data_IF_069577703610
#
_entry.id   IF_069577703610
#
_cell.length_a   1.000
_cell.length_b   1.000
_cell.length_c   1.000
_cell.angle_alpha   90.00
_cell.angle_beta   90.00
_cell.angle_gamma   90.00
#
_symmetry.space_group_name_H-M   'P 1'
#
loop_
_entity.id
_entity.type
_entity.pdbx_description
1 polymer ?
#
# COMPACT_ATOMS: atom_id res chain seq x y z
N UNK A 1 53.18 -50.99 -17.09
CA UNK A 1 52.28 -49.46 -17.83
C UNK A 1 51.40 -49.10 -16.83
N UNK A 2 52.45 -48.07 -16.18
CA UNK A 2 51.28 -46.71 -14.99
C UNK A 2 50.40 -46.02 -16.01
N UNK A 3 49.13 -46.12 -15.67
CA UNK A 3 47.97 -45.80 -16.23
C UNK A 3 47.86 -43.93 -15.21
N UNK A 4 48.49 -43.29 -15.65
CA UNK A 4 48.39 -41.46 -14.50
C UNK A 4 46.72 -41.06 -15.33
N UNK A 5 46.11 -41.08 -14.55
CA UNK A 5 44.84 -40.45 -14.73
C UNK A 5 44.72 -38.59 -14.43
N UNK A 6 44.93 -37.58 -15.24
CA UNK A 6 44.99 -36.55 -15.16
C UNK A 6 43.57 -36.06 -14.56
N UNK A 7 43.73 -35.52 -13.77
CA UNK A 7 42.57 -34.74 -12.95
C UNK A 7 42.25 -33.37 -14.05
N UNK A 8 41.35 -32.99 -14.84
CA UNK A 8 40.97 -31.99 -15.13
C UNK A 8 40.45 -30.78 -14.33
N UNK A 9 40.80 -30.22 -13.64
CA UNK A 9 40.40 -29.13 -12.90
C UNK A 9 39.27 -28.21 -13.46
N UNK A 10 37.92 -28.84 -13.38
CA UNK A 10 37.17 -27.81 -13.59
C UNK A 10 36.89 -26.66 -12.93
N UNK A 11 37.75 -25.08 -13.29
CA UNK A 11 37.54 -24.19 -13.21
C UNK A 11 35.83 -23.54 -13.11
N UNK A 12 35.19 -23.49 -12.31
CA UNK A 12 33.84 -22.87 -12.22
C UNK A 12 33.98 -21.71 -12.31
N UNK A 13 33.96 -20.96 -13.56
CA UNK A 13 34.18 -19.54 -13.59
C UNK A 13 32.81 -18.61 -13.34
N UNK A 14 32.81 -18.04 -11.93
CA UNK A 14 31.83 -17.55 -12.15
C UNK A 14 31.41 -16.32 -12.76
N UNK A 15 30.44 -16.57 -13.48
CA UNK A 15 30.00 -15.45 -14.63
C UNK A 15 28.95 -14.66 -13.24
N UNK A 16 29.27 -13.37 -13.61
CA UNK A 16 29.35 -11.55 -13.08
C UNK A 16 27.87 -12.12 -13.66
N UNK A 17 27.17 -12.29 -12.70
CA UNK A 17 25.03 -12.24 -13.07
C UNK A 17 25.23 -11.10 -13.34
N UNK A 18 25.20 -10.15 -14.77
CA UNK A 18 24.46 -9.15 -14.84
C UNK A 18 23.55 -8.41 -14.07
N UNK A 19 23.39 -7.83 -13.37
CA UNK A 19 23.00 -7.10 -12.15
C UNK A 19 21.40 -6.73 -12.85
N UNK A 20 20.43 -7.73 -12.90
CA UNK A 20 19.06 -7.62 -13.46
C UNK A 20 18.64 -6.22 -12.44
N UNK A 21 18.24 -5.06 -13.35
CA UNK A 21 17.02 -4.24 -12.71
C UNK A 21 15.86 -4.78 -11.92
N UNK A 22 15.97 -4.66 -11.06
CA UNK A 22 14.90 -5.04 -9.70
C UNK A 22 14.12 -3.93 -9.78
N UNK A 23 13.07 -4.07 -10.53
CA UNK A 23 11.84 -3.45 -10.41
C UNK A 23 10.54 -3.24 -9.14
N UNK A 24 10.52 -2.26 -7.97
CA UNK A 24 9.24 -2.33 -7.28
C UNK A 24 7.86 -1.70 -7.48
N UNK A 25 7.45 -1.91 -6.66
CA UNK A 25 6.44 -0.82 -6.80
C UNK A 25 6.12 0.14 -5.56
N UNK A 26 5.07 1.49 -5.71
CA UNK A 26 4.71 1.70 -4.41
C UNK A 26 3.02 1.10 -3.90
N UNK A 27 3.58 1.43 -2.37
CA UNK A 27 2.18 0.82 -2.02
C UNK A 27 0.96 1.89 -1.50
N UNK A 28 1.24 2.91 -1.55
CA UNK A 28 0.24 4.02 -1.93
C UNK A 28 1.19 5.59 -1.98
N UNK A 29 0.36 6.84 -2.50
CA UNK A 29 0.62 7.84 -2.79
C UNK A 29 2.21 8.34 -2.24
N UNK A 30 3.16 8.39 -2.54
CA UNK A 30 4.52 8.29 -1.67
C UNK A 30 5.33 9.59 -2.47
N UNK A 31 5.92 10.64 -1.76
CA UNK A 31 6.72 11.89 -2.15
C UNK A 31 8.30 11.44 -2.58
N UNK A 32 8.23 11.76 -3.94
CA UNK A 32 9.67 11.39 -4.17
C UNK A 32 11.06 12.63 -3.97
N UNK A 33 12.10 12.61 -3.53
CA UNK A 33 12.63 13.31 -2.77
C UNK A 33 14.13 13.51 -3.52
N UNK A 34 14.82 14.96 -3.89
CA UNK A 34 16.19 15.09 -4.06
C UNK A 34 16.78 15.12 -2.72
N UNK A 35 17.73 14.31 -2.45
CA UNK A 35 19.09 15.34 -1.18
C UNK A 35 19.99 15.82 -1.75
N UNK A 36 20.44 16.92 -1.48
CA UNK A 36 21.70 17.52 -1.61
C UNK A 36 22.57 17.56 0.03
N UNK A 37 23.83 17.52 -0.46
CA UNK A 37 24.67 17.52 0.96
C UNK A 37 25.13 18.61 1.02
N UNK A 38 24.82 19.25 2.50
CA UNK A 38 25.64 21.02 2.67
C UNK A 38 26.34 20.91 3.68
N UNK A 39 27.43 21.46 3.74
CA UNK A 39 28.72 21.83 4.59
C UNK A 39 28.39 22.87 5.14
N UNK A 40 27.84 23.24 6.64
CA UNK A 40 27.41 24.08 7.45
C UNK A 40 28.80 24.37 8.30
N UNK A 41 29.04 25.63 8.56
CA UNK A 41 30.22 25.73 9.30
C UNK A 41 30.34 25.34 10.76
N UNK A 42 31.46 25.36 11.58
CA UNK A 42 31.59 24.63 12.50
C UNK A 42 30.99 25.71 13.53
N UNK A 43 30.39 25.82 14.47
CA UNK A 43 29.98 26.59 16.07
C UNK A 43 31.21 26.45 17.04
N UNK A 44 31.98 26.14 16.51
CA UNK A 44 33.33 26.21 17.54
C UNK A 44 35.00 25.99 16.43
N UNK A 45 35.15 27.07 17.20
CA UNK A 45 37.26 27.07 16.19
C UNK A 45 37.68 26.01 16.49
N UNK A 46 38.05 24.94 15.48
CA UNK A 46 38.57 23.64 15.26
C UNK A 46 37.27 22.32 15.72
N UNK A 47 35.98 22.56 15.59
CA UNK A 47 35.48 21.78 15.39
C UNK A 47 35.73 21.61 13.49
N UNK A 48 34.59 20.02 13.06
CA UNK A 48 35.40 20.05 11.59
C UNK A 48 33.57 20.27 11.21
N UNK A 49 33.35 20.77 9.98
CA UNK A 49 32.10 21.00 9.36
C UNK A 49 31.25 20.05 9.22
N UNK A 50 29.67 20.97 9.95
CA UNK A 50 29.02 19.90 9.95
C UNK A 50 27.92 19.53 8.72
N UNK A 51 27.93 18.08 8.20
CA UNK A 51 26.98 17.87 6.92
C UNK A 51 25.63 18.10 7.49
N UNK A 52 24.96 18.92 6.62
CA UNK A 52 23.39 19.06 7.10
C UNK A 52 22.68 18.70 5.31
N UNK A 53 21.85 17.48 5.16
CA UNK A 53 21.31 17.24 4.22
C UNK A 53 20.29 17.99 4.26
N UNK A 54 20.01 18.68 2.90
CA UNK A 54 19.04 19.48 1.74
C UNK A 54 17.92 18.38 1.35
N UNK A 55 16.55 18.98 1.74
CA UNK A 55 15.95 17.95 1.39
C UNK A 55 14.69 18.85 0.88
N UNK A 56 14.61 18.14 -0.77
CA UNK A 56 13.35 18.93 -1.98
C UNK A 56 12.50 17.98 -2.12
N UNK A 57 11.23 18.12 -1.94
CA UNK A 57 10.33 17.41 -3.14
C UNK A 57 10.14 17.36 -4.65
N UNK A 58 10.51 16.29 -5.46
CA UNK A 58 10.29 16.25 -7.18
C UNK A 58 9.30 16.22 -7.32
N UNK A 59 8.42 14.61 -6.82
CA UNK A 59 7.29 14.60 -7.26
C UNK A 59 6.64 13.26 -6.11
N UNK A 60 5.26 13.09 -6.88
CA UNK A 60 4.90 12.13 -5.82
C UNK A 60 4.36 10.79 -6.81
N UNK A 61 4.55 9.32 -6.66
CA UNK A 61 4.11 8.29 -6.89
C UNK A 61 2.84 7.90 -6.27
N UNK A 62 2.00 7.46 -7.68
CA UNK A 62 0.97 6.68 -6.97
C UNK A 62 0.95 5.35 -6.96
N UNK A 63 -0.18 4.71 -6.06
CA UNK A 63 -0.23 3.61 -5.79
C UNK A 63 -0.26 2.52 -6.63
N UNK A 64 0.72 1.49 -6.49
CA UNK A 64 1.14 0.69 -7.35
C UNK A 64 1.93 1.17 -9.43
N UNK A 65 2.51 2.10 -8.68
CA UNK A 65 3.08 2.84 -9.85
C UNK A 65 4.83 1.96 -10.34
N UNK A 66 5.49 1.95 -11.19
CA UNK A 66 6.68 0.89 -11.21
C UNK A 66 7.56 1.77 -11.24
N UNK A 67 8.69 1.51 -10.20
CA UNK A 67 9.81 1.88 -10.27
C UNK A 67 10.80 1.26 -10.35
N UNK A 68 12.06 1.66 -11.04
CA UNK A 68 13.36 1.03 -11.29
C UNK A 68 13.92 1.16 -9.74
N UNK A 69 15.03 0.09 -9.45
CA UNK A 69 16.12 0.81 -8.51
C UNK A 69 17.14 0.57 -8.59
N UNK A 70 17.82 1.70 -8.78
CA UNK A 70 19.42 2.11 -9.19
C UNK A 70 20.59 2.22 -8.01
N UNK A 71 21.22 1.40 -8.61
CA UNK A 71 22.55 1.21 -7.77
C UNK A 71 22.78 2.32 -7.00
N UNK A 72 23.21 2.41 -5.79
CA UNK A 72 23.56 3.75 -4.84
C UNK A 72 25.80 3.67 -4.83
N UNK A 73 25.66 5.08 -5.35
CA UNK A 73 27.15 5.53 -5.51
C UNK A 73 27.37 5.59 -3.90
N UNK A 74 28.75 5.91 -3.66
CA UNK A 74 29.09 6.21 -1.94
C UNK A 74 28.69 7.33 -1.83
N UNK A 75 28.31 8.42 -2.29
CA UNK A 75 27.42 9.69 -2.03
C UNK A 75 25.78 9.33 -1.54
N UNK A 76 25.27 8.50 -2.55
CA UNK A 76 23.49 8.16 -2.07
C UNK A 76 24.23 7.34 -0.75
N UNK A 77 24.95 7.18 -0.77
CA UNK A 77 24.97 5.98 0.75
C UNK A 77 25.11 6.41 1.59
N UNK A 78 25.83 7.59 1.65
CA UNK A 78 25.89 8.58 2.66
C UNK A 78 24.87 9.49 2.83
N UNK A 79 24.04 9.86 1.69
CA UNK A 79 22.74 10.83 1.89
C UNK A 79 22.30 9.57 2.75
N UNK A 80 21.80 8.08 2.62
CA UNK A 80 21.16 7.12 3.44
C UNK A 80 21.27 7.58 4.84
N UNK A 81 22.42 7.29 5.02
CA UNK A 81 23.36 7.37 6.40
C UNK A 81 22.91 8.52 7.06
N UNK A 82 23.22 9.60 6.46
CA UNK A 82 22.91 11.06 7.16
C UNK A 82 21.26 11.50 7.40
N UNK A 83 20.24 10.21 6.67
CA UNK A 83 18.70 10.83 6.31
C UNK A 83 18.33 9.65 7.84
N UNK A 84 19.71 8.88 8.31
CA UNK A 84 18.77 8.04 8.91
C UNK A 84 17.63 6.66 8.48
N UNK A 85 17.01 6.89 7.30
CA UNK A 85 16.19 6.21 7.09
C UNK A 85 16.80 4.99 5.84
N UNK A 86 16.17 4.22 5.38
CA UNK A 86 16.43 3.30 4.45
C UNK A 86 16.42 3.52 2.97
N UNK A 87 16.88 4.54 2.89
CA UNK A 87 16.59 5.07 1.41
C UNK A 87 17.22 4.73 0.43
N UNK A 88 16.37 4.13 -0.75
CA UNK A 88 17.04 3.92 -2.21
C UNK A 88 16.52 5.04 -3.03
N UNK A 89 17.57 5.06 -4.04
CA UNK A 89 17.36 5.63 -5.31
C UNK A 89 16.97 4.80 -6.15
N UNK A 90 15.66 5.37 -6.98
CA UNK A 90 14.69 4.94 -7.71
C UNK A 90 14.80 5.88 -9.27
N UNK A 91 14.52 5.46 -9.82
CA UNK A 91 13.91 6.01 -11.37
C UNK A 91 12.52 5.76 -11.68
N UNK A 92 11.88 6.76 -12.36
CA UNK A 92 10.16 6.58 -12.37
C UNK A 92 9.89 6.33 -13.75
N UNK A 93 9.24 5.92 -14.63
CA UNK A 93 8.97 5.77 -15.98
C UNK A 93 8.90 6.74 -17.14
N UNK A 94 8.97 8.31 -16.21
CA UNK A 94 9.06 9.55 -16.88
C UNK A 94 10.76 9.50 -16.81
N UNK A 95 11.31 9.09 -16.07
CA UNK A 95 12.76 9.56 -16.02
C UNK A 95 13.11 10.22 -15.11
N UNK A 96 12.12 10.64 -13.44
CA UNK A 96 12.16 11.29 -13.25
C UNK A 96 13.44 10.22 -11.82
N UNK A 97 14.41 11.22 -11.39
CA UNK A 97 15.44 10.43 -10.68
C UNK A 97 15.29 11.13 -8.90
N UNK A 98 15.31 9.88 -8.25
CA UNK A 98 14.98 10.57 -6.91
C UNK A 98 15.04 9.13 -5.93
N UNK A 99 14.76 9.89 -4.34
CA UNK A 99 14.95 9.14 -3.10
C UNK A 99 13.44 9.24 -2.60
N UNK A 100 13.11 7.93 -2.01
CA UNK A 100 12.37 7.12 -0.69
C UNK A 100 12.61 6.19 -0.64
N UNK A 101 12.02 6.04 1.17
CA UNK A 101 12.43 5.25 1.93
C UNK A 101 11.57 3.59 1.54
N UNK A 102 12.44 2.50 1.31
CA UNK A 102 12.57 1.37 0.83
C UNK A 102 11.14 0.61 1.46
N UNK A 103 10.88 0.90 2.68
CA UNK A 103 9.84 0.27 3.17
C UNK A 103 8.63 0.55 2.18
N UNK A 104 8.48 2.05 1.65
CA UNK A 104 7.23 2.28 0.86
C UNK A 104 6.71 1.58 -0.51
N UNK A 105 8.02 0.80 -0.86
CA UNK A 105 8.04 -0.25 -1.89
C UNK A 105 7.60 -1.83 -1.39
N UNK A 106 6.92 -2.25 -2.50
CA UNK A 106 6.59 -3.79 -2.43
C UNK A 106 6.91 -4.25 -4.13
N UNK A 107 6.61 -5.67 -4.38
CA UNK A 107 6.97 -6.67 -5.18
C UNK A 107 5.53 -6.03 -6.18
N UNK A 108 5.76 -6.61 -6.98
CA UNK A 108 4.75 -6.92 -8.14
C UNK A 108 3.30 -6.70 -7.81
N UNK A 109 2.11 -5.77 -8.07
CA UNK A 109 0.76 -5.59 -8.16
C UNK A 109 0.28 -6.87 -8.26
N UNK A 110 -1.53 -6.47 -7.90
CA UNK A 110 -2.27 -7.62 -8.15
C UNK A 110 -3.18 -7.06 -7.72
N UNK A 111 -4.67 -7.65 -9.06
CA UNK A 111 -6.26 -7.35 -8.39
C UNK A 111 -6.85 -8.45 -8.16
N UNK A 112 -7.80 -8.35 -6.72
CA UNK A 112 -8.56 -9.01 -6.70
C UNK A 112 -9.75 -9.52 -8.12
N UNK A 113 -9.87 -10.61 -8.59
CA UNK A 113 -10.85 -11.22 -9.69
C UNK A 113 -11.70 -11.74 -9.16
N UNK A 114 -11.45 -12.60 -7.95
CA UNK A 114 -12.34 -13.42 -7.40
C UNK A 114 -13.22 -12.76 -6.23
N UNK A 115 -14.88 -12.63 -6.39
CA UNK A 115 -15.54 -12.56 -5.30
C UNK A 115 -15.23 -13.28 -4.32
N UNK A 116 -15.41 -12.24 -2.68
CA UNK A 116 -14.90 -12.97 -1.51
C UNK A 116 -13.66 -13.92 -1.36
N UNK A 117 -12.79 -12.94 -2.23
CA UNK A 117 -11.46 -13.61 -1.86
C UNK A 117 -11.04 -14.20 -0.16
N UNK A 118 -10.65 -14.82 0.11
CA UNK A 118 -10.59 -15.03 1.98
C UNK A 118 -8.84 -14.44 1.79
N UNK A 119 -8.63 -13.48 3.44
CA UNK A 119 -7.62 -13.55 3.76
C UNK A 119 -7.15 -14.11 5.13
N UNK A 120 -5.82 -14.35 5.48
CA UNK A 120 -5.55 -15.09 6.61
C UNK A 120 -4.59 -14.40 7.44
N UNK A 121 -4.42 -13.98 8.59
CA UNK A 121 -3.13 -13.99 9.29
C UNK A 121 -2.16 -14.90 9.19
N UNK A 122 -1.81 -15.95 8.70
CA UNK A 122 -0.89 -17.00 8.52
C UNK A 122 -1.19 -17.71 7.61
N UNK A 123 -0.40 -18.80 6.75
CA UNK A 123 -0.95 -19.82 5.75
C UNK A 123 -1.86 -21.05 6.85
N UNK A 124 -2.48 -21.63 6.44
CA UNK A 124 -3.41 -22.17 6.77
C UNK A 124 -4.09 -22.02 8.51
N UNK A 125 -3.92 -20.88 8.73
CA UNK A 125 -4.41 -20.29 10.23
C UNK A 125 -6.54 -20.42 9.45
N UNK A 126 -7.27 -19.57 10.61
CA UNK A 126 -8.63 -19.20 10.37
C UNK A 126 -8.74 -18.00 9.29
N UNK A 127 -9.75 -18.07 8.54
CA UNK A 127 -10.08 -17.07 7.70
C UNK A 127 -10.40 -15.63 8.33
N UNK A 128 -9.84 -14.49 8.24
CA UNK A 128 -9.86 -12.95 8.80
C UNK A 128 -11.14 -12.77 7.98
N UNK A 129 -11.10 -12.94 6.90
CA UNK A 129 -12.31 -12.05 6.20
C UNK A 129 -11.89 -12.29 4.54
N UNK A 130 -12.59 -11.43 4.14
CA UNK A 130 -12.64 -11.75 2.49
C UNK A 130 -12.68 -10.32 1.83
N UNK A 131 -11.51 -9.83 0.72
CA UNK A 131 -11.08 -8.98 -0.05
C UNK A 131 -12.04 -8.88 -1.20
N UNK A 132 -12.93 -7.77 -1.34
CA UNK A 132 -13.50 -6.85 -2.47
C UNK A 132 -12.88 -7.61 -4.26
N UNK A 133 -13.69 -7.62 -5.16
CA UNK A 133 -12.88 -6.87 -6.46
C UNK A 133 -12.85 -6.03 -6.36
N UNK A 134 -11.78 -5.58 -7.46
CA UNK A 134 -10.97 -4.19 -7.89
C UNK A 134 -9.70 -3.80 -6.84
N UNK A 135 -9.98 -5.17 -5.46
CA UNK A 135 -8.97 -4.57 -4.34
C UNK A 135 -7.66 -4.63 -4.78
N UNK A 136 -7.11 -3.84 -5.19
CA UNK A 136 -5.34 -3.67 -5.60
C UNK A 136 -4.49 -4.18 -4.61
N UNK A 137 -3.32 -5.62 -4.58
CA UNK A 137 -2.75 -5.20 -3.30
C UNK A 137 -1.11 -5.45 -4.10
N UNK A 138 -0.37 -5.54 -3.37
CA UNK A 138 1.06 -5.72 -3.53
C UNK A 138 1.61 -6.90 -2.89
N UNK A 139 2.51 -7.67 -3.97
CA UNK A 139 3.09 -8.80 -3.42
C UNK A 139 4.28 -8.60 -2.12
N UNK A 140 4.46 -8.92 -0.93
CA UNK A 140 5.16 -8.85 0.26
C UNK A 140 6.41 -10.10 -0.02
N UNK A 141 5.70 -11.72 -0.28
CA UNK A 141 6.50 -12.60 -0.70
C UNK A 141 5.47 -13.50 -0.45
N UNK A 142 6.08 -14.62 -0.94
CA UNK A 142 5.39 -16.17 -0.86
C UNK A 142 5.78 -17.45 -0.31
N UNK A 143 4.85 -18.21 -0.27
CA UNK A 143 4.89 -19.24 0.60
C UNK A 143 4.54 -20.67 -0.51
N UNK A 144 5.37 -21.70 -1.25
CA UNK A 144 5.23 -22.29 -2.12
C UNK A 144 4.81 -23.37 -1.19
N UNK A 145 5.03 -24.06 -0.16
CA UNK A 145 4.28 -25.29 0.11
C UNK A 145 2.70 -25.16 0.56
N UNK A 146 2.49 -23.98 0.87
CA UNK A 146 1.02 -23.77 1.22
C UNK A 146 -0.27 -23.27 0.21
N UNK A 147 0.61 -22.63 -0.81
CA UNK A 147 0.75 -22.10 -2.34
C UNK A 147 -0.48 -20.49 -1.76
N UNK A 148 0.56 -19.69 -1.12
CA UNK A 148 -0.22 -18.92 -0.58
C UNK A 148 0.59 -17.19 -0.76
N UNK A 149 0.53 -16.43 -0.82
CA UNK A 149 0.85 -14.88 -1.18
C UNK A 149 0.75 -14.40 -0.04
N UNK A 150 2.13 -13.64 0.70
CA UNK A 150 2.00 -12.19 1.94
C UNK A 150 1.85 -11.17 0.51
N UNK A 151 0.84 -10.35 1.19
CA UNK A 151 0.18 -9.01 0.31
C UNK A 151 -0.06 -8.19 1.51
N UNK A 152 0.39 -6.66 0.86
CA UNK A 152 -0.38 -5.17 1.15
C UNK A 152 -1.51 -5.27 0.52
N UNK A 153 -2.74 -4.47 0.97
CA UNK A 153 -3.45 -3.56 -0.19
C UNK A 153 -4.06 -2.24 0.52
N UNK A 154 -3.65 -2.10 1.78
CA UNK A 154 -3.64 -1.10 2.15
C UNK A 154 -4.92 -0.94 2.97
N UNK A 155 -5.66 0.39 3.04
CA UNK A 155 -7.25 0.34 3.63
C UNK A 155 -7.57 -0.16 2.69
N UNK A 156 -8.66 -1.11 3.14
CA UNK A 156 -9.69 -1.62 2.09
C UNK A 156 -11.19 -1.75 2.70
N UNK A 157 -12.12 -1.14 1.95
CA UNK A 157 -13.90 -1.05 2.98
C UNK A 157 -13.87 -2.34 2.62
N UNK A 158 -14.66 -3.12 3.69
CA UNK A 158 -15.23 -4.48 3.89
C UNK A 158 -15.98 -4.39 4.75
N UNK A 159 -17.30 -4.69 4.13
CA UNK A 159 -18.36 -4.80 5.06
C UNK A 159 -18.34 -3.39 5.85
N UNK A 160 -18.67 -2.16 5.36
CA UNK A 160 -18.92 -0.56 6.02
C UNK A 160 -17.51 -0.33 7.04
N UNK A 161 -16.76 -1.39 7.15
CA UNK A 161 -15.65 -0.86 7.69
C UNK A 161 -14.00 -0.88 6.85
N UNK A 162 -13.81 0.44 7.23
CA UNK A 162 -12.13 0.26 6.70
C UNK A 162 -10.81 -0.71 7.65
N UNK A 163 -10.82 -1.21 6.60
CA UNK A 163 -10.12 -2.45 6.81
C UNK A 163 -8.58 -2.32 6.92
N UNK A 164 -7.50 -2.13 7.56
CA UNK A 164 -6.16 -2.11 7.38
C UNK A 164 -5.48 -3.33 6.76
N UNK A 165 -5.33 -3.80 5.89
CA UNK A 165 -4.67 -5.17 5.02
C UNK A 165 -3.20 -4.77 5.16
N UNK A 166 -2.23 -4.98 5.73
CA UNK A 166 -0.38 -5.35 5.83
C UNK A 166 -0.32 -6.67 6.16
N UNK A 167 0.30 -7.21 5.71
CA UNK A 167 1.02 -8.46 6.04
C UNK A 167 0.08 -9.53 5.90
N UNK A 168 -1.09 -9.66 5.45
CA UNK A 168 -1.81 -10.89 5.23
C UNK A 168 -1.91 -11.79 3.98
N UNK A 169 -1.97 -12.56 4.15
CA UNK A 169 -1.95 -14.18 2.98
C UNK A 169 -3.24 -14.33 2.63
N UNK A 170 -3.09 -14.44 0.95
CA UNK A 170 -4.10 -14.92 0.28
C UNK A 170 -3.92 -16.13 -0.29
N UNK A 171 -4.53 -16.92 -1.22
CA UNK A 171 -4.38 -18.20 -2.16
C UNK A 171 -3.97 -17.88 -2.93
N UNK A 172 -3.13 -18.62 -3.38
CA UNK A 172 -2.18 -18.41 -4.95
C UNK A 172 -3.01 -18.31 -6.17
N UNK A 173 -4.66 -17.91 -6.03
CA UNK A 173 -5.27 -18.30 -7.05
C UNK A 173 -6.70 -17.12 -6.70
N UNK A 174 -7.17 -16.34 -7.35
CA UNK A 174 -8.48 -15.57 -7.65
C UNK A 174 -8.10 -13.91 -7.48
N UNK A 175 -6.46 -13.90 -8.37
CA UNK A 175 -6.23 -12.40 -8.57
C UNK A 175 -5.56 -12.64 -9.94
N UNK A 176 -5.47 -11.13 -10.88
CA UNK A 176 -4.72 -11.13 -11.75
C UNK A 176 -3.72 -9.97 -11.34
N UNK A 177 -2.83 -10.38 -12.78
CA UNK A 177 -1.68 -10.00 -12.36
C UNK A 177 -1.20 -9.27 -13.43
N UNK A 178 -1.79 -9.01 -14.76
CA UNK A 178 -1.88 -8.50 -16.08
C UNK A 178 -1.99 -6.99 -16.22
N UNK A 179 -1.48 -6.41 -16.91
CA UNK A 179 -1.18 -4.63 -16.37
C UNK A 179 -2.54 -3.93 -16.38
N UNK A 180 -3.12 -4.61 -17.80
CA UNK A 180 -4.58 -4.25 -17.94
C UNK A 180 -5.59 -4.36 -17.05
N UNK A 181 -5.42 -5.31 -16.07
CA UNK A 181 -6.79 -5.17 -15.16
C UNK A 181 -6.06 -4.32 -13.73
N UNK A 182 -4.50 -4.11 -13.73
CA UNK A 182 -4.22 -3.71 -12.77
C UNK A 182 -4.59 -1.70 -13.05
N UNK A 183 -4.36 -1.53 -14.42
CA UNK A 183 -4.25 -0.41 -14.67
C UNK A 183 -5.84 0.22 -14.67
N UNK A 184 -6.78 -0.41 -15.29
CA UNK A 184 -8.23 -0.49 -14.94
C UNK A 184 -8.80 -0.36 -13.37
N UNK A 185 -8.40 -1.32 -12.53
CA UNK A 185 -8.50 -0.68 -11.16
C UNK A 185 -7.62 0.27 -10.73
N UNK A 186 -6.70 0.47 -11.02
CA UNK A 186 -6.44 2.37 -10.85
C UNK A 186 -7.51 3.01 -10.92
N UNK A 187 -7.85 2.94 -12.19
CA UNK A 187 -8.96 4.14 -12.61
C UNK A 187 -10.05 3.97 -11.90
N UNK A 188 -10.56 2.74 -11.32
CA UNK A 188 -11.84 2.79 -10.64
C UNK A 188 -11.05 3.11 -8.96
N UNK A 189 -10.23 2.80 -8.46
CA UNK A 189 -9.74 3.09 -7.02
C UNK A 189 -9.82 4.69 -7.25
N UNK A 190 -9.57 5.06 -8.29
CA UNK A 190 -9.38 6.75 -8.77
C UNK A 190 -10.53 7.27 -8.87
N UNK A 191 -11.48 6.98 -9.58
CA UNK A 191 -12.85 7.68 -9.79
C UNK A 191 -13.76 7.31 -8.16
N UNK A 192 -13.56 6.20 -7.62
CA UNK A 192 -14.37 6.66 -6.62
C UNK A 192 -13.86 7.52 -5.81
N UNK A 193 -12.46 7.73 -5.61
CA UNK A 193 -12.09 8.63 -4.77
C UNK A 193 -12.31 10.14 -5.00
N UNK A 194 -12.82 10.42 -6.48
CA UNK A 194 -13.34 11.38 -6.68
C UNK A 194 -14.30 11.86 -6.60
N UNK A 195 -15.27 10.53 -6.61
CA UNK A 195 -16.81 10.87 -6.37
C UNK A 195 -17.30 10.85 -4.90
N UNK A 196 -16.40 10.30 -3.88
CA UNK A 196 -16.21 10.51 -2.62
C UNK A 196 -15.79 12.11 -1.77
N UNK A 197 -15.24 11.94 -2.62
CA UNK A 197 -14.66 13.57 -1.91
C UNK A 197 -15.76 14.89 -2.64
N UNK A 198 -16.31 14.45 -3.94
CA UNK A 198 -17.33 15.32 -4.37
C UNK A 198 -18.28 15.55 -3.04
N UNK A 199 -18.94 13.98 -2.72
CA UNK A 199 -20.01 13.98 -1.82
C UNK A 199 -19.49 14.24 -0.53
N UNK A 200 -18.41 14.46 -0.44
CA UNK A 200 -17.81 14.62 1.74
C UNK A 200 -17.89 16.47 1.39
N UNK A 201 -17.70 17.33 0.29
CA UNK A 201 -17.18 18.34 -0.06
C UNK A 201 -17.42 18.86 -1.33
N UNK A 202 -18.99 19.34 -2.21
CA UNK A 202 -18.90 19.49 -3.04
C UNK A 202 -18.12 20.58 -4.19
N UNK A 203 -18.03 21.30 -3.05
CA UNK A 203 -16.83 22.60 -3.58
C UNK A 203 -15.52 22.27 -3.77
N UNK A 204 -14.92 20.97 -3.01
CA UNK A 204 -13.36 20.33 -3.49
C UNK A 204 -12.97 20.07 -4.55
N UNK A 205 -14.05 19.45 -5.32
CA UNK A 205 -13.97 18.92 -7.08
C UNK A 205 -14.80 19.45 -8.06
N UNK A 206 -14.54 19.37 -9.16
CA UNK A 206 -15.09 20.13 -10.23
C UNK A 206 -16.37 19.43 -10.40
N UNK A 207 -17.58 19.65 -10.90
CA UNK A 207 -18.59 18.80 -11.50
C UNK A 207 -17.93 17.70 -13.12
N UNK A 208 -17.53 18.70 -13.70
CA UNK A 208 -16.71 17.76 -14.62
C UNK A 208 -16.01 16.94 -14.78
N UNK A 209 -15.33 16.62 -13.52
CA UNK A 209 -14.35 15.84 -13.16
C UNK A 209 -15.06 15.01 -12.40
N UNK A 210 -16.59 14.63 -11.67
CA UNK A 210 -17.26 13.77 -11.13
C UNK A 210 -18.48 12.89 -11.86
N UNK A 211 -18.58 14.20 -13.33
CA UNK A 211 -19.28 13.64 -14.53
C UNK A 211 -18.17 12.78 -15.41
N UNK A 212 -17.36 13.00 -15.36
CA UNK A 212 -15.59 11.86 -16.32
C UNK A 212 -15.08 10.77 -15.50
N UNK A 213 -15.55 10.90 -14.34
CA UNK A 213 -15.36 9.37 -13.36
C UNK A 213 -16.49 8.57 -13.15
N UNK A 214 -17.59 9.21 -13.15
CA UNK A 214 -18.86 8.25 -13.33
C UNK A 214 -19.22 7.85 -14.59
N UNK A 215 -19.05 8.23 -15.68
CA UNK A 215 -18.94 8.19 -17.13
C UNK A 215 -18.17 6.95 -17.26
N UNK A 216 -16.77 7.26 -16.90
CA UNK A 216 -16.19 6.20 -17.11
C UNK A 216 -16.03 4.87 -15.98
N UNK A 217 -16.86 5.19 -14.86
CA UNK A 217 -17.08 3.20 -14.36
C UNK A 217 -18.40 3.04 -15.10
N UNK A 218 -19.59 3.70 -15.68
CA UNK A 218 -20.63 3.07 -16.56
C UNK A 218 -20.20 2.47 -17.28
N UNK A 219 -19.20 2.71 -18.09
CA UNK A 219 -18.23 2.50 -19.50
C UNK A 219 -17.25 0.76 -19.09
N UNK A 220 -17.04 0.97 -17.67
CA UNK A 220 -16.28 -0.36 -17.32
C UNK A 220 -17.37 -1.35 -16.89
N UNK A 221 -18.50 -0.99 -16.54
CA UNK A 221 -19.81 -1.82 -16.23
C UNK A 221 -20.25 -2.20 -17.39
N UNK A 222 -20.55 -1.45 -18.48
CA UNK A 222 -21.59 -1.73 -20.00
C UNK A 222 -20.20 -2.92 -20.36
N UNK A 223 -18.85 -2.50 -20.45
CA UNK A 223 -18.09 -3.59 -21.37
C UNK A 223 -17.57 -5.13 -20.25
N UNK A 224 -18.29 -4.74 -19.48
CA UNK A 224 -18.17 -6.09 -18.33
C UNK A 224 -16.91 -6.63 -17.73
N UNK A 225 -16.63 -7.54 -18.21
CA UNK A 225 -15.28 -8.28 -17.46
C UNK A 225 -14.99 -8.43 -15.58
N UNK A 226 -13.77 -9.18 -15.21
CA UNK A 226 -14.09 -9.23 -14.01
C UNK A 226 -13.55 -8.29 -13.14
N UNK A 227 -14.11 -6.66 -13.40
CA UNK A 227 -14.01 -5.43 -13.16
C UNK A 227 -15.23 -4.82 -12.38
N UNK A 228 -15.71 -5.38 -13.45
CA UNK A 228 -17.53 -4.86 -13.48
C UNK A 228 -18.14 -4.76 -12.39
N UNK A 229 -18.22 -5.33 -11.38
CA UNK A 229 -18.34 -5.33 -10.23
C UNK A 229 -17.68 -4.16 -9.35
N UNK A 230 -16.97 -4.11 -9.39
CA UNK A 230 -16.13 -3.29 -8.78
C UNK A 230 -16.43 -1.83 -9.02
N UNK A 231 -16.05 -1.51 -10.28
CA UNK A 231 -16.72 -0.51 -10.65
C UNK A 231 -18.39 -0.07 -10.34
N UNK A 232 -19.23 -1.22 -10.51
CA UNK A 232 -20.75 -1.10 -9.89
C UNK A 232 -20.30 -0.48 -8.36
N UNK A 233 -19.52 -1.46 -7.83
CA UNK A 233 -19.46 -1.31 -5.96
C UNK A 233 -19.35 0.79 -5.95
N UNK A 234 -18.20 0.97 -6.63
CA UNK A 234 -17.77 2.26 -6.52
C UNK A 234 -18.70 3.44 -6.84
N UNK A 235 -19.75 2.84 -7.46
CA UNK A 235 -21.12 3.85 -8.06
C UNK A 235 -22.35 3.87 -6.22
N UNK A 236 -22.25 2.54 -6.26
CA UNK A 236 -23.37 2.35 -5.23
C UNK A 236 -22.93 2.25 -3.68
N UNK A 237 -21.69 2.44 -3.52
CA UNK A 237 -21.40 2.57 -2.16
C UNK A 237 -21.15 4.31 -1.98
N UNK A 238 -21.19 4.87 -2.63
CA UNK A 238 -21.30 6.60 -2.85
C UNK A 238 -22.14 6.75 -2.92
N UNK A 239 -23.09 6.30 -3.01
CA UNK A 239 -25.26 6.81 -3.58
C UNK A 239 -25.63 6.61 -1.85
N UNK A 240 -25.65 5.80 -0.95
CA UNK A 240 -26.13 5.39 -0.02
C UNK A 240 -25.77 6.41 1.57
N UNK A 241 -24.31 7.68 1.03
CA UNK A 241 -24.37 8.22 2.14
C UNK A 241 -24.99 9.75 1.91
N UNK A 242 -26.18 9.85 1.00
CA UNK A 242 -26.95 11.10 0.76
C UNK A 242 -28.76 10.64 1.99
N UNK A 243 -28.75 9.54 1.98
CA UNK A 243 -30.06 8.73 3.07
C UNK A 243 -29.90 9.54 4.46
N UNK A 244 -28.43 9.85 4.60
CA UNK A 244 -28.37 9.68 6.29
C UNK A 244 -28.15 11.37 7.14
N UNK A 245 -28.79 12.46 6.54
CA UNK A 245 -29.09 13.85 6.80
C UNK A 245 -30.18 13.85 7.43
N UNK A 246 -30.91 13.22 8.73
CA UNK A 246 -31.91 13.83 8.95
C UNK A 246 -31.82 13.12 10.33
N UNK A 247 -30.60 13.70 11.25
CA UNK A 247 -30.50 13.38 13.03
C UNK A 247 -32.09 14.13 13.66
N UNK A 248 -32.87 13.08 14.44
CA UNK A 248 -33.37 12.75 15.06
C UNK A 248 -32.62 13.35 16.70
N UNK A 249 -32.90 14.30 17.20
CA UNK A 249 -32.73 14.80 18.36
C UNK A 249 -32.48 13.53 19.39
N UNK A 250 -31.66 13.57 20.47
CA UNK A 250 -31.56 12.09 21.38
C UNK A 250 -32.19 13.03 22.95
N UNK A 251 -33.97 12.38 22.61
CA UNK A 251 -34.21 12.44 23.72
C UNK A 251 -34.16 12.51 25.19
N UNK A 252 -33.50 13.16 25.68
CA UNK A 252 -32.81 12.66 27.47
C UNK A 252 -33.40 11.44 27.83
N UNK A 253 -32.18 10.81 28.53
CA UNK A 253 -32.39 10.10 29.71
C UNK A 253 -31.44 9.61 30.35
N UNK A 254 -31.90 10.37 31.87
CA UNK A 254 -31.01 9.98 32.94
C UNK A 254 -29.69 9.18 33.04
N UNK A 255 -28.35 9.79 33.84
CA UNK A 255 -27.60 8.89 34.06
C UNK A 255 -27.68 8.31 35.94
N UNK A 256 -26.96 7.17 36.25
CA UNK A 256 -26.86 6.93 37.04
C UNK A 256 -25.48 6.52 37.19
N UNK A 257 -25.11 7.24 38.28
CA UNK A 257 -23.69 7.32 39.03
C UNK A 257 -23.55 6.41 40.21
N UNK A 258 -22.34 5.65 39.61
CA UNK A 258 -22.19 4.54 40.57
C UNK A 258 -21.05 5.14 41.50
N UNK A 259 -21.93 4.89 42.83
CA UNK A 259 -21.19 5.55 44.12
C UNK A 259 -22.21 5.47 45.28
N UNK A 260 -22.38 4.05 45.91
CA UNK A 260 -22.96 4.56 47.12
C UNK A 260 -22.26 3.20 48.09
N UNK A 261 -21.59 3.08 49.12
CA UNK A 261 -20.91 1.93 49.69
C UNK A 261 -21.91 2.32 51.40
N UNK A 262 -21.85 0.88 51.65
CA UNK A 262 -21.90 0.34 52.58
C UNK A 262 -22.65 0.52 53.97
N UNK A 263 -23.55 0.01 54.26
CA UNK A 263 -24.32 -0.38 55.58
C UNK A 263 -25.04 -1.62 56.12
N UNK A 264 -24.53 -2.58 56.09
CA UNK A 264 -24.95 -3.32 57.76
C UNK A 264 -26.48 -2.74 58.36
N UNK A 265 -27.44 -3.55 58.69
CA UNK A 265 -26.77 -4.62 59.91
C UNK A 265 -28.84 -5.15 59.85
N UNK A 266 -28.98 -6.33 60.72
CA UNK A 266 -30.04 -7.15 61.17
C UNK A 266 -30.37 -8.51 60.16
N UNK A 267 -30.41 -9.31 60.78
CA UNK A 267 -30.27 -10.37 61.59
C UNK A 267 -30.23 -11.93 61.39
N UNK A 268 -29.88 -12.93 61.90
CA UNK A 268 -30.17 -13.49 62.76
C UNK A 268 -30.49 -14.96 62.72
N UNK A 269 -30.15 -15.81 63.63
CA UNK A 269 -30.88 -16.90 63.70
C UNK A 269 -30.36 -18.61 63.46
N UNK A 270 -30.16 -18.93 64.46
CA UNK A 270 -29.66 -20.72 64.67
C UNK A 270 -28.94 -21.34 64.00
#
# INVERSE_FOLDING_TARGET
MLLSILSLGITVQCKEQADQPTYLYAKYPIAVYEYSIKQKRAKKKGDPPKQVLKKKRKDTLVKAEKVKLLPMTEQDKMIARLSKKNLVKIEQSDGTIGYLDKKHLAGQPLVIVKDKLPYYKRPGSIKLGRLPIGTICLTLGTNPQKTMLKVFCGYVWINEEEVWIANKWIPRKGYSVATKDIDQARMIESAAEIIRKYREDEASVDELEVEAATNHLEVIIDTGGPLALAAQRALWDSADSQDQVQAEEPSDTEKQDPNDEIGQTEDGDL
#
